data_IF_940757265649
#
_entry.id   IF_940757265649
#
_cell.length_a   1.000
_cell.length_b   1.000
_cell.length_c   1.000
_cell.angle_alpha   90.00
_cell.angle_beta   90.00
_cell.angle_gamma   90.00
#
_symmetry.space_group_name_H-M   'P 1'
#
loop_
_entity.id
_entity.type
_entity.pdbx_description
1 polymer ?
#
# COMPACT_ATOMS: atom_id res chain seq x y z
N UNK A 1 -14.87 -0.83 16.11
CA UNK A 1 -14.23 -2.28 16.65
C UNK A 1 -12.98 -3.09 16.14
N UNK A 2 -12.07 -2.96 16.69
CA UNK A 2 -10.36 -3.63 16.06
C UNK A 2 -10.43 -4.77 15.54
N UNK A 3 -10.48 -5.02 14.41
CA UNK A 3 -10.25 -6.58 13.85
C UNK A 3 -9.78 -7.08 14.59
N UNK A 4 -9.55 -8.65 14.43
CA UNK A 4 -8.38 -9.53 14.98
C UNK A 4 -7.37 -10.05 14.09
N UNK A 5 -6.59 -10.71 14.46
CA UNK A 5 -5.41 -10.95 13.74
C UNK A 5 -5.67 -11.69 12.53
N UNK A 6 -6.69 -12.42 12.55
CA UNK A 6 -7.23 -13.42 11.54
C UNK A 6 -7.91 -12.50 10.74
N UNK A 7 -9.00 -11.76 10.88
CA UNK A 7 -9.95 -10.95 10.35
C UNK A 7 -8.40 -9.70 9.39
N UNK A 8 -7.65 -9.45 9.93
CA UNK A 8 -6.31 -8.16 10.00
C UNK A 8 -6.11 -8.92 8.23
N UNK A 9 -5.64 -10.48 8.36
CA UNK A 9 -5.16 -11.18 7.47
C UNK A 9 -5.86 -11.18 6.49
N UNK A 10 -7.07 -11.56 6.32
CA UNK A 10 -8.66 -11.39 5.42
C UNK A 10 -8.55 -9.56 4.37
N UNK A 11 -8.56 -8.83 5.35
CA UNK A 11 -8.49 -7.60 5.01
C UNK A 11 -7.26 -7.16 3.80
N UNK A 12 -6.20 -7.52 4.36
CA UNK A 12 -4.72 -7.06 3.91
C UNK A 12 -4.91 -7.91 2.81
N UNK A 13 -5.45 -9.57 2.26
CA UNK A 13 -5.20 -9.79 0.84
C UNK A 13 -6.19 -9.31 0.45
N UNK A 14 -7.45 -9.11 0.73
CA UNK A 14 -8.38 -8.20 -0.12
C UNK A 14 -8.30 -6.86 -0.32
N UNK A 15 -7.11 -6.47 0.45
CA UNK A 15 -6.69 -4.97 0.21
C UNK A 15 -5.66 -4.82 -1.03
N UNK A 16 -4.77 -5.91 -0.99
CA UNK A 16 -3.78 -6.42 -1.66
C UNK A 16 -4.21 -6.57 -3.46
N UNK A 17 -5.42 -7.64 -3.48
CA UNK A 17 -6.00 -8.00 -4.58
C UNK A 17 -6.66 -6.76 -5.11
N UNK A 18 -7.66 -5.66 -4.32
CA UNK A 18 -8.01 -4.62 -5.05
C UNK A 18 -7.14 -3.91 -5.61
N UNK A 19 -6.02 -3.29 -4.91
CA UNK A 19 -4.87 -2.62 -5.30
C UNK A 19 -4.12 -3.17 -6.94
N UNK A 20 -3.89 -4.33 -6.67
CA UNK A 20 -3.30 -5.10 -7.67
C UNK A 20 -4.14 -4.84 -9.11
N UNK A 21 -5.37 -5.52 -9.03
CA UNK A 21 -6.66 -4.98 -10.15
C UNK A 21 -6.69 -3.87 -10.33
N UNK A 22 -6.31 -2.85 -9.74
CA UNK A 22 -6.97 -1.49 -9.90
C UNK A 22 -8.65 -1.45 -9.77
N UNK A 23 -8.98 -2.03 -8.79
CA UNK A 23 -10.62 -2.82 -8.78
C UNK A 23 -11.05 -1.64 -7.04
N UNK A 24 -11.91 -0.54 -7.47
CA UNK A 24 -12.12 0.59 -6.71
C UNK A 24 -13.04 -0.11 -5.60
N UNK A 25 -14.53 -0.65 -6.16
CA UNK A 25 -15.52 -1.18 -5.65
C UNK A 25 -15.01 -2.06 -4.78
N UNK A 26 -13.91 -3.12 -5.12
CA UNK A 26 -13.40 -3.69 -4.02
C UNK A 26 -12.91 -3.22 -2.93
N UNK A 27 -11.52 -2.57 -3.04
CA UNK A 27 -10.97 -1.87 -2.26
C UNK A 27 -11.80 -0.86 -0.88
N UNK A 28 -13.23 -0.35 -1.51
CA UNK A 28 -14.22 0.43 -0.50
C UNK A 28 -14.80 -0.33 0.20
N UNK A 29 -14.72 -1.87 -0.23
CA UNK A 29 -15.41 -3.32 0.44
C UNK A 29 -14.50 -3.52 1.78
N UNK A 30 -13.32 -2.99 1.96
CA UNK A 30 -12.34 -3.16 3.28
C UNK A 30 -11.84 -2.13 3.62
N UNK A 31 -12.06 -1.05 2.78
CA UNK A 31 -11.56 0.57 3.68
C UNK A 31 -12.65 1.10 4.23
N UNK A 32 -12.10 2.42 4.75
CA UNK A 32 -13.27 3.42 5.31
C UNK A 32 -13.78 4.21 3.97
N UNK A 33 -15.15 4.90 4.13
CA UNK A 33 -15.41 6.21 3.40
C UNK A 33 -14.25 6.96 3.12
N UNK A 34 -13.91 7.47 4.09
CA UNK A 34 -12.89 8.44 4.33
C UNK A 34 -10.82 7.84 4.45
N UNK A 35 -10.65 6.59 3.76
CA UNK A 35 -10.22 6.20 3.70
C UNK A 35 -8.77 6.93 3.67
N UNK A 36 -7.11 7.46 4.03
CA UNK A 36 -6.31 7.83 3.89
C UNK A 36 -5.49 7.60 3.65
N UNK A 37 -4.38 7.67 2.33
CA UNK A 37 -3.11 6.89 2.08
C UNK A 37 -1.76 7.65 2.22
N UNK A 38 -1.14 7.68 3.02
CA UNK A 38 0.09 8.87 2.72
C UNK A 38 1.34 7.52 2.62
N UNK A 39 1.84 8.34 1.26
CA UNK A 39 3.01 8.06 0.49
C UNK A 39 4.42 8.90 0.27
N UNK A 40 5.05 7.98 1.04
CA UNK A 40 6.60 8.56 1.10
C UNK A 40 7.73 7.77 0.50
N UNK A 41 8.27 7.75 -0.37
CA UNK A 41 9.27 6.96 -1.27
C UNK A 41 10.63 7.49 -0.78
N UNK A 42 10.57 8.28 -0.01
CA UNK A 42 12.37 8.90 0.72
C UNK A 42 12.74 10.22 -0.21
N UNK A 43 12.09 9.95 -1.68
CA UNK A 43 12.54 11.02 -2.64
C UNK A 43 12.27 12.06 -3.35
N UNK A 44 10.66 12.22 -3.19
CA UNK A 44 10.00 13.09 -3.13
C UNK A 44 9.30 13.35 -2.07
N UNK A 45 8.31 14.57 -2.23
CA UNK A 45 7.22 15.41 -1.21
C UNK A 45 6.12 14.11 -1.26
N UNK A 46 6.12 13.85 0.42
CA UNK A 46 4.81 13.10 0.81
C UNK A 46 3.56 13.37 -0.05
N UNK A 47 3.20 12.68 -0.36
CA UNK A 47 1.25 12.45 -1.10
C UNK A 47 0.20 12.10 -0.31
N UNK A 48 -0.63 12.92 -0.45
CA UNK A 48 -1.97 12.15 0.52
C UNK A 48 -3.08 11.97 -0.46
N UNK A 49 -3.42 11.17 -0.54
CA UNK A 49 -4.82 10.19 -0.92
C UNK A 49 -5.80 10.36 -0.76
N UNK A 50 -6.43 10.62 -0.91
CA UNK A 50 -8.18 10.78 -0.57
C UNK A 50 -8.95 10.47 -1.46
N UNK A 51 -9.80 9.66 -1.39
CA UNK A 51 -10.96 9.67 -2.15
C UNK A 51 -11.12 8.35 -3.76
N UNK A 52 -11.64 7.89 -3.88
CA UNK A 52 -11.84 7.10 -5.46
C UNK A 52 -10.80 7.41 -6.39
N UNK A 53 -11.03 8.49 -7.13
CA UNK A 53 -10.09 9.49 -8.23
C UNK A 53 -8.62 9.31 -7.93
N UNK A 54 -8.47 10.09 -6.49
CA UNK A 54 -7.16 9.99 -6.48
C UNK A 54 -6.27 9.00 -6.11
N UNK A 55 -6.73 7.97 -5.33
CA UNK A 55 -6.10 6.57 -5.46
C UNK A 55 -6.25 5.57 -6.75
N UNK A 56 -6.79 5.92 -7.67
CA UNK A 56 -7.14 5.22 -8.72
C UNK A 56 -6.39 5.76 -9.63
N UNK A 57 -5.82 6.97 -9.71
CA UNK A 57 -5.16 7.54 -10.67
C UNK A 57 -3.44 7.61 -10.26
N UNK A 58 -3.28 7.35 -8.52
CA UNK A 58 -2.24 6.59 -8.36
C UNK A 58 -2.11 5.47 -8.72
N UNK A 59 -2.62 4.67 -8.96
CA UNK A 59 -2.41 3.18 -8.85
C UNK A 59 -1.76 3.29 -10.68
N UNK A 60 -3.05 3.89 -10.80
CA UNK A 60 -2.86 3.76 -12.72
C UNK A 60 -1.00 4.76 -13.30
N UNK A 61 -0.78 5.58 -12.30
CA UNK A 61 0.30 6.15 -12.69
C UNK A 61 1.56 5.38 -12.21
N UNK A 62 1.26 4.66 -11.14
CA UNK A 62 2.35 3.47 -11.05
C UNK A 62 2.37 2.19 -11.71
N UNK A 63 1.69 1.84 -12.37
CA UNK A 63 1.49 0.74 -13.60
C UNK A 63 1.93 1.38 -14.99
N UNK A 64 1.93 2.88 -15.24
CA UNK A 64 2.13 3.36 -16.67
C UNK A 64 3.97 3.65 -16.03
N UNK A 65 4.02 3.70 -15.32
CA UNK A 65 5.54 3.98 -15.16
C UNK A 65 6.29 3.32 -15.27
N UNK A 66 5.97 2.10 -14.07
CA UNK A 66 6.54 0.61 -13.79
C UNK A 66 6.21 -0.45 -14.78
N UNK A 67 7.12 -1.21 -15.24
CA UNK A 67 6.61 -1.94 -15.93
C UNK A 67 6.49 -3.75 -15.21
N UNK A 68 6.77 -3.54 -13.87
CA UNK A 68 7.12 -4.69 -13.12
C UNK A 68 7.31 -4.01 -11.37
N UNK A 69 6.55 -4.39 -10.52
CA UNK A 69 6.78 -3.68 -9.54
C UNK A 69 6.12 -5.49 -8.54
N UNK A 70 7.08 -5.69 -7.98
CA UNK A 70 6.88 -7.14 -6.97
C UNK A 70 7.52 -6.77 -5.46
N UNK A 71 6.49 -6.88 -4.95
CA UNK A 71 6.78 -7.08 -3.46
C UNK A 71 7.26 -8.68 -2.74
N UNK A 72 8.32 -8.75 -2.20
CA UNK A 72 8.99 -9.47 -1.52
C UNK A 72 9.35 -9.43 -0.14
N UNK A 73 9.78 -10.62 0.89
CA UNK A 73 10.48 -10.56 2.08
C UNK A 73 8.88 -9.78 2.87
N UNK A 74 7.91 -10.16 2.62
CA UNK A 74 6.76 -9.46 3.40
C UNK A 74 6.21 -9.85 4.96
N UNK A 75 6.24 -9.33 5.80
CA UNK A 75 6.04 -9.66 7.20
C UNK A 75 5.00 -8.77 7.91
N UNK A 76 4.04 -9.01 8.40
CA UNK A 76 3.10 -8.68 9.22
C UNK A 76 3.37 -8.47 10.92
N UNK A 77 2.95 -7.28 11.04
CA UNK A 77 3.40 -7.39 12.21
C UNK A 77 2.24 -6.61 13.13
N UNK A 78 1.16 -7.24 13.87
CA UNK A 78 -0.13 -6.96 14.50
C UNK A 78 -0.33 -6.86 16.16
N UNK A 79 -0.30 -5.25 16.32
CA UNK A 79 -0.53 -4.94 17.63
C UNK A 79 -2.05 -4.52 17.85
N UNK A 80 -2.08 -4.18 19.15
CA UNK A 80 -3.28 -3.77 19.32
C UNK A 80 -4.28 -2.68 18.85
N UNK A 81 -3.97 -2.27 18.29
CA UNK A 81 -5.35 -1.08 17.28
C UNK A 81 -4.09 -0.87 15.99
N UNK A 82 -3.02 -1.44 15.85
CA UNK A 82 -2.53 -1.26 14.32
C UNK A 82 -2.06 -2.48 13.94
N UNK A 83 -1.51 -1.81 12.60
CA UNK A 83 -0.86 -3.57 12.33
C UNK A 83 0.72 -2.49 11.38
N UNK A 84 1.35 -3.16 10.89
CA UNK A 84 2.65 -2.55 10.40
C UNK A 84 2.74 -3.91 9.39
N UNK A 85 3.55 -3.49 8.45
CA UNK A 85 3.86 -4.14 7.37
C UNK A 85 4.85 -3.98 7.01
N UNK A 86 6.33 -5.17 6.84
CA UNK A 86 7.77 -4.75 6.39
C UNK A 86 7.76 -5.43 4.83
N UNK A 87 8.22 -4.85 4.58
CA UNK A 87 8.65 -5.42 2.83
C UNK A 87 10.36 -4.85 2.20
N UNK A 88 9.98 -5.60 1.07
CA UNK A 88 11.06 -5.06 0.00
C UNK A 88 10.64 -5.26 -1.10
N UNK A 89 10.56 -4.14 -2.28
CA UNK A 89 9.85 -4.08 -3.15
C UNK A 89 11.17 -3.78 -4.64
N UNK A 90 10.76 -4.70 -5.43
CA UNK A 90 11.89 -4.03 -7.16
C UNK A 90 10.85 -4.02 -7.92
N UNK A 91 11.37 -3.03 -8.63
CA UNK A 91 10.56 -2.36 -9.51
C UNK A 91 11.04 -1.99 -11.05
N UNK A 92 10.92 -1.97 -12.06
CA UNK A 92 11.83 -1.81 -13.32
C UNK A 92 10.80 -0.73 -13.84
N UNK A 93 11.55 0.28 -13.76
CA UNK A 93 10.88 1.55 -14.79
C UNK A 93 10.78 1.44 -16.56
N UNK A 94 9.74 1.88 -16.86
CA UNK A 94 9.15 0.89 -17.94
C UNK A 94 9.84 1.54 -19.06
N UNK A 95 10.01 3.05 -19.41
CA UNK A 95 11.00 4.24 -20.16
C UNK A 95 12.17 3.49 -20.27
N UNK A 96 12.86 2.99 -19.45
CA UNK A 96 14.72 2.95 -19.10
C UNK A 96 14.94 1.66 -18.97
N UNK A 97 14.18 0.81 -18.46
CA UNK A 97 14.56 -0.22 -18.05
C UNK A 97 14.94 -0.36 -17.01
N UNK A 98 15.66 0.67 -15.79
CA UNK A 98 16.23 0.85 -14.59
C UNK A 98 15.56 0.13 -13.66
N UNK A 99 16.32 -0.59 -12.87
CA UNK A 99 16.31 -1.70 -12.12
C UNK A 99 16.13 -0.73 -10.62
N UNK A 100 15.60 -0.46 -9.65
CA UNK A 100 15.24 0.01 -8.02
C UNK A 100 14.82 -1.00 -7.45
N UNK A 101 15.60 -1.04 -6.22
CA UNK A 101 15.05 -1.50 -5.02
C UNK A 101 14.94 -0.91 -3.82
N UNK A 102 13.85 -1.42 -2.90
CA UNK A 102 13.41 -0.58 -1.84
C UNK A 102 13.13 -1.58 -0.66
N UNK A 103 13.10 -0.72 0.14
CA UNK A 103 12.66 -1.38 1.41
C UNK A 103 11.44 -0.40 2.29
N UNK A 104 10.68 -0.78 3.38
CA UNK A 104 9.94 -0.11 3.54
C UNK A 104 8.68 -0.83 4.57
N UNK A 105 8.36 0.44 4.98
CA UNK A 105 7.42 -0.12 6.19
C UNK A 105 5.79 0.94 6.23
N UNK A 106 4.77 -0.09 6.02
CA UNK A 106 3.55 0.29 5.95
C UNK A 106 3.32 0.28 7.37
N UNK A 107 2.45 1.13 7.80
CA UNK A 107 1.35 1.61 9.35
C UNK A 107 -0.07 1.62 8.66
N UNK A 108 -0.57 0.72 9.39
CA UNK A 108 -2.56 0.26 8.87
C UNK A 108 -2.89 1.01 10.61
N UNK A 109 -4.30 2.04 10.35
CA UNK A 109 -4.71 1.78 11.42
C UNK A 109 -6.40 1.38 10.68
N UNK A 110 -7.45 1.17 11.73
CA UNK A 110 -8.63 0.64 11.66
C UNK A 110 -10.16 1.34 12.39
N UNK A 111 -10.51 0.99 11.59
CA UNK A 111 -12.10 1.94 12.21
C UNK A 111 -13.37 0.79 11.63
N UNK A 112 -14.50 0.99 12.37
CA UNK A 112 -15.19 -0.01 12.07
C UNK A 112 -15.43 -1.20 11.28
N UNK A 113 -14.04 -1.84 11.55
CA UNK A 113 -13.87 -3.44 10.78
C UNK A 113 -13.15 -3.11 9.58
N UNK A 114 -12.62 -2.12 9.51
CA UNK A 114 -11.90 -1.44 8.03
C UNK A 114 -10.83 -0.57 7.98
N UNK A 115 -9.63 -0.94 7.47
CA UNK A 115 -8.72 -0.11 7.18
C UNK A 115 -9.30 1.00 7.18
N UNK A 116 -8.95 1.91 7.65
CA UNK A 116 -8.86 3.53 7.91
C UNK A 116 -7.88 4.55 7.24
N UNK A 117 -6.35 3.87 7.87
CA UNK A 117 -5.04 4.72 7.01
C UNK A 117 -4.40 3.35 6.86
N UNK A 118 -3.46 3.97 5.71
CA UNK A 118 -2.41 3.41 5.40
C UNK A 118 -1.30 4.36 5.23
N UNK A 119 -0.14 4.31 5.71
CA UNK A 119 0.64 5.21 5.84
C UNK A 119 2.00 4.31 4.99
N UNK A 120 2.61 4.45 4.33
CA UNK A 120 3.98 4.19 3.58
C UNK A 120 4.91 5.13 3.94
N UNK A 121 6.00 4.03 4.26
CA UNK A 121 7.45 4.65 4.40
C UNK A 121 8.66 3.74 3.50
N UNK A 122 9.41 4.51 2.75
CA UNK A 122 10.35 3.57 1.44
C UNK A 122 11.07 4.57 1.65
N UNK A 123 12.59 3.63 1.61
CA UNK A 123 13.75 4.00 1.35
C UNK A 123 14.72 3.24 0.19
N UNK A 124 15.07 3.82 -0.79
CA UNK A 124 15.82 3.46 -1.35
C UNK A 124 17.06 2.16 -1.09
N UNK A 125 17.33 0.93 -1.60
CA UNK A 125 18.57 0.18 -1.16
C UNK A 125 19.58 0.18 -2.08
N UNK A 126 20.87 0.84 -1.23
CA UNK A 126 21.75 1.11 -1.98
C UNK A 126 22.30 -0.72 -2.90
N UNK A 127 22.08 -1.05 -4.14
CA UNK A 127 22.71 -1.88 -5.11
C UNK A 127 24.05 -2.11 -5.65
#
# INVERSE_FOLDING_TARGET
>A
MTPTATERDALFQAFARALFKNDMDALYQVVTENFVWRYHDGLSPERVLTGRDAIQDHIAERKTFFSSSRFHDVVYYHLSETSFMTFRVSETVRDTGEQREQQGIERYTFEDGKLATKDVYRKPIAV
#
